data_IF_900403583528
#
_entry.id   IF_900403583528
#
_cell.length_a   1.000
_cell.length_b   1.000
_cell.length_c   1.000
_cell.angle_alpha   90.00
_cell.angle_beta   90.00
_cell.angle_gamma   90.00
#
_symmetry.space_group_name_H-M   'P 1'
#
loop_
_entity.id
_entity.type
_entity.pdbx_description
1 polymer ?
#
# COMPACT_ATOMS: atom_id res chain seq x y z
N UNK A 1 -36.30 5.16 14.38
CA UNK A 1 -35.11 6.13 15.21
C UNK A 1 -34.20 5.39 16.06
N UNK A 2 -34.50 3.90 16.17
CA UNK A 2 -33.27 3.16 17.33
C UNK A 2 -32.32 2.73 16.59
N UNK A 3 -31.45 2.83 15.61
CA UNK A 3 -30.55 2.35 14.46
C UNK A 3 -29.38 3.69 14.86
N UNK A 4 -29.96 4.33 14.49
CA UNK A 4 -28.85 4.97 14.51
C UNK A 4 -27.93 6.09 15.93
N UNK A 5 -28.97 5.99 16.94
CA UNK A 5 -28.32 5.89 18.59
C UNK A 5 -27.45 5.04 18.82
N UNK A 6 -27.31 3.55 17.97
CA UNK A 6 -26.39 2.97 18.11
C UNK A 6 -24.92 3.15 17.57
N UNK A 7 -25.13 3.69 16.41
CA UNK A 7 -23.78 3.68 15.57
C UNK A 7 -23.13 5.29 15.75
N UNK A 8 -24.06 6.08 16.48
CA UNK A 8 -23.52 7.27 16.82
C UNK A 8 -22.58 7.31 18.09
N UNK A 9 -22.32 6.39 19.10
CA UNK A 9 -21.58 6.72 19.58
C UNK A 9 -20.05 6.40 19.59
N UNK A 10 -19.24 5.71 18.84
CA UNK A 10 -17.93 5.26 18.39
C UNK A 10 -17.37 6.88 18.42
N UNK A 11 -16.07 6.97 18.89
CA UNK A 11 -14.87 8.28 18.58
C UNK A 11 -14.02 7.44 18.16
N UNK A 12 -13.24 8.12 17.04
CA UNK A 12 -11.88 7.77 16.55
C UNK A 12 -11.16 8.93 17.44
N UNK A 13 -9.74 8.72 17.62
CA UNK A 13 -8.65 9.66 17.84
C UNK A 13 -8.77 10.17 16.48
N UNK A 14 -7.48 11.37 16.85
CA UNK A 14 -6.82 12.09 15.68
C UNK A 14 -6.15 11.43 15.11
N UNK A 15 -5.37 10.56 15.26
CA UNK A 15 -4.46 9.23 14.42
C UNK A 15 -5.11 8.61 13.59
N UNK A 16 -6.33 7.60 14.34
CA UNK A 16 -7.59 6.80 13.40
C UNK A 16 -7.91 8.00 12.42
N UNK A 17 -8.52 8.90 12.84
CA UNK A 17 -9.64 9.26 11.74
C UNK A 17 -8.55 9.42 11.11
N UNK A 18 -7.30 10.13 10.94
CA UNK A 18 -6.33 11.04 9.91
C UNK A 18 -5.74 9.48 9.06
N UNK A 19 -5.40 8.06 9.41
CA UNK A 19 -5.29 7.42 8.97
C UNK A 19 -6.86 6.86 8.08
N UNK A 20 -7.97 6.94 8.80
CA UNK A 20 -9.20 6.45 8.19
C UNK A 20 -8.96 7.17 6.88
N UNK A 21 -9.36 8.22 6.93
CA UNK A 21 -9.23 9.35 5.82
C UNK A 21 -8.40 8.80 4.95
N UNK A 22 -6.89 8.93 5.27
CA UNK A 22 -5.60 8.27 3.90
C UNK A 22 -5.95 6.94 3.48
N UNK A 23 -6.98 6.23 3.90
CA UNK A 23 -6.96 4.55 3.56
C UNK A 23 -8.35 5.16 2.48
N UNK A 24 -9.33 5.82 3.17
CA UNK A 24 -10.31 6.13 1.79
C UNK A 24 -9.87 7.08 0.96
N UNK A 25 -9.29 7.92 0.96
CA UNK A 25 -8.98 8.46 0.19
C UNK A 25 -8.33 7.47 -1.20
N UNK A 26 -7.24 7.15 -0.81
CA UNK A 26 -5.98 6.02 -1.80
C UNK A 26 -6.74 5.32 -1.87
N UNK A 27 -7.81 4.34 -1.60
CA UNK A 27 -8.32 2.78 -1.63
C UNK A 27 -9.79 2.35 -2.18
N UNK A 28 -10.47 3.51 -1.61
CA UNK A 28 -11.32 3.51 -1.24
C UNK A 28 -12.59 4.69 -2.70
N UNK A 29 -13.01 4.43 -3.35
CA UNK A 29 -13.86 4.94 -4.17
C UNK A 29 -15.09 5.32 -3.71
N UNK A 30 -15.43 6.58 -3.98
CA UNK A 30 -16.84 7.08 -3.69
C UNK A 30 -18.10 6.70 -4.12
N UNK A 31 -17.75 6.16 -5.03
CA UNK A 31 -19.22 4.91 -5.47
C UNK A 31 -19.34 3.84 -5.08
N UNK A 32 -18.09 3.41 -4.25
CA UNK A 32 -18.36 2.03 -3.57
C UNK A 32 -18.36 2.54 -2.12
N UNK A 33 -17.96 3.20 -1.02
CA UNK A 33 -18.66 3.40 0.02
C UNK A 33 -17.87 4.96 0.19
N UNK A 34 -18.67 5.91 1.62
CA UNK A 34 -18.40 7.16 1.79
C UNK A 34 -18.11 7.27 3.26
N UNK A 35 -17.25 8.08 3.40
CA UNK A 35 -16.49 8.40 5.11
C UNK A 35 -17.31 9.68 5.58
N UNK A 36 -17.81 9.58 6.54
CA UNK A 36 -18.53 11.06 6.86
C UNK A 36 -19.69 11.59 6.38
N UNK A 37 -20.44 10.49 5.89
CA UNK A 37 -21.56 10.97 4.55
C UNK A 37 -23.30 11.45 6.38
N UNK A 38 -23.91 10.05 6.62
CA UNK A 38 -24.84 9.68 7.52
C UNK A 38 -24.31 10.14 8.99
N UNK A 39 -23.08 9.09 9.37
CA UNK A 39 -22.79 9.44 11.14
C UNK A 39 -21.13 10.15 11.43
N UNK A 40 -21.08 10.86 11.81
CA UNK A 40 -19.92 10.99 12.74
C UNK A 40 -18.59 9.89 12.43
N UNK A 41 -17.84 9.84 12.04
CA UNK A 41 -16.77 8.89 11.86
C UNK A 41 -17.39 7.54 11.14
N UNK A 42 -18.51 7.43 10.55
CA UNK A 42 -19.27 6.36 10.32
C UNK A 42 -19.11 6.31 8.79
N UNK A 43 -19.07 5.35 8.16
CA UNK A 43 -19.09 4.47 6.84
C UNK A 43 -20.05 4.14 6.25
N UNK A 44 -20.38 4.86 5.26
CA UNK A 44 -21.93 4.46 4.14
C UNK A 44 -21.64 3.35 3.38
N UNK A 45 -21.46 2.37 2.85
CA UNK A 45 -21.11 1.19 2.40
C UNK A 45 -22.60 1.38 0.88
N UNK A 46 -21.83 1.38 -0.37
CA UNK A 46 -22.82 1.69 -1.28
C UNK A 46 -23.11 0.28 -2.05
N UNK A 47 -21.86 -0.22 -2.61
CA UNK A 47 -21.42 -1.30 -3.23
C UNK A 47 -21.07 -2.44 -2.05
N UNK A 48 -21.52 -3.38 -1.83
CA UNK A 48 -20.95 -4.32 -0.77
C UNK A 48 -20.15 -5.50 -1.89
N UNK A 49 -20.28 -5.65 -3.38
CA UNK A 49 -19.46 -6.59 -4.38
C UNK A 49 -18.04 -6.00 -3.86
N UNK A 50 -17.96 -4.64 -4.60
CA UNK A 50 -16.75 -4.28 -4.77
C UNK A 50 -16.06 -3.62 -3.58
N UNK A 51 -17.00 -3.03 -2.49
CA UNK A 51 -16.12 -3.44 -0.82
C UNK A 51 -15.76 -5.03 -0.89
N UNK A 52 -16.15 -6.15 -0.86
CA UNK A 52 -15.46 -7.60 -0.50
C UNK A 52 -14.73 -7.87 -1.11
N UNK A 53 -14.20 -7.22 -2.70
CA UNK A 53 -13.05 -7.32 -3.77
C UNK A 53 -11.86 -6.51 -2.93
N UNK A 54 -12.43 -5.22 -2.47
CA UNK A 54 -11.31 -4.54 -1.94
C UNK A 54 -10.68 -5.01 -0.87
N UNK A 55 -11.68 -5.74 0.19
CA UNK A 55 -11.24 -6.39 1.43
C UNK A 55 -10.43 -7.78 1.14
N UNK A 56 -10.65 -8.30 -0.26
CA UNK A 56 -10.17 -9.41 -0.43
C UNK A 56 -10.69 -10.73 0.73
N UNK A 57 -11.99 -9.94 1.62
CA UNK A 57 -12.60 -11.17 2.23
C UNK A 57 -14.03 -10.74 1.93
N UNK A 58 -15.03 -11.78 2.30
CA UNK A 58 -16.48 -11.48 3.26
C UNK A 58 -16.83 -9.80 3.54
N UNK A 59 -17.85 -9.39 3.55
CA UNK A 59 -18.10 -8.28 4.47
C UNK A 59 -18.33 -8.40 5.91
N UNK A 60 -19.10 -9.65 5.73
CA UNK A 60 -19.54 -10.43 7.39
C UNK A 60 -18.48 -10.80 8.48
N UNK A 61 -16.97 -9.99 7.70
CA UNK A 61 -15.79 -10.39 8.75
C UNK A 61 -16.17 -9.43 9.60
N UNK A 62 -16.42 -7.83 9.27
CA UNK A 62 -16.45 -6.62 9.70
C UNK A 62 -17.92 -6.28 10.63
N UNK A 63 -18.79 -6.78 9.63
CA UNK A 63 -20.34 -6.71 10.28
C UNK A 63 -20.42 -7.20 11.60
N UNK A 64 -20.19 -9.05 11.71
CA UNK A 64 -19.73 -9.80 13.28
C UNK A 64 -19.43 -8.91 14.14
N UNK A 65 -17.98 -7.40 13.77
CA UNK A 65 -17.46 -7.63 15.29
C UNK A 65 -17.73 -5.99 14.99
N UNK A 66 -18.50 -5.28 14.53
CA UNK A 66 -18.57 -3.58 14.49
C UNK A 66 -20.46 -3.70 14.82
N UNK A 67 -20.68 -2.54 15.59
CA UNK A 67 -22.39 -2.10 15.05
C UNK A 67 -22.58 -1.36 13.80
N UNK A 68 -24.01 -2.00 12.99
CA UNK A 68 -24.28 -1.56 11.74
C UNK A 68 -25.72 -1.69 11.14
N UNK A 69 -26.14 -1.38 10.60
CA UNK A 69 -27.56 -1.43 10.28
C UNK A 69 -27.52 -1.32 8.64
N UNK A 70 -28.78 -1.95 7.93
CA UNK A 70 -29.29 -1.30 6.50
C UNK A 70 -30.57 -0.73 6.94
N UNK A 71 -29.74 0.35 5.52
CA UNK A 71 -31.07 1.09 5.39
C UNK A 71 -31.17 1.27 3.45
N UNK A 72 -32.44 0.33 3.21
CA UNK A 72 -32.64 0.30 1.66
C UNK A 72 -31.30 -0.41 1.35
N UNK A 73 -30.34 -0.21 0.39
CA UNK A 73 -29.73 -0.88 -0.41
C UNK A 73 -28.03 -0.69 0.09
N UNK A 74 -28.13 0.19 1.09
CA UNK A 74 -26.65 1.13 1.97
C UNK A 74 -26.69 0.49 2.92
N UNK A 75 -25.42 -0.17 3.50
CA UNK A 75 -24.91 -0.55 4.96
C UNK A 75 -24.35 0.57 5.64
N UNK A 76 -24.65 1.01 6.97
CA UNK A 76 -24.18 2.02 8.09
C UNK A 76 -23.61 0.95 8.63
N UNK A 77 -22.14 2.15 8.59
CA UNK A 77 -21.70 1.34 9.52
C UNK A 77 -20.83 2.67 11.13
N UNK A 78 -20.90 1.90 12.28
CA UNK A 78 -20.08 2.54 13.29
C UNK A 78 -18.64 3.37 12.73
N UNK A 79 -18.26 4.25 13.78
CA UNK A 79 -16.78 4.13 13.88
C UNK A 79 -15.86 3.09 13.97
N UNK A 80 -16.12 1.79 14.79
CA UNK A 80 -15.37 0.93 14.94
C UNK A 80 -15.42 0.08 13.84
N UNK A 81 -16.53 -0.06 13.41
CA UNK A 81 -16.72 -0.47 11.47
C UNK A 81 -15.57 -0.28 10.59
N UNK A 82 -15.96 1.04 11.07
CA UNK A 82 -15.12 2.05 9.49
C UNK A 82 -13.48 2.04 10.20
N UNK A 83 -13.67 1.80 11.07
CA UNK A 83 -11.75 1.91 11.32
C UNK A 83 -10.96 0.07 11.23
N UNK A 84 -12.15 -0.77 11.48
CA UNK A 84 -12.15 -1.93 10.69
C UNK A 84 -11.93 -2.44 8.97
N UNK A 85 -13.13 -1.53 8.43
CA UNK A 85 -12.69 -1.49 7.19
C UNK A 85 -11.42 -0.96 7.04
N UNK A 86 -10.95 0.18 7.03
CA UNK A 86 -9.58 0.68 6.79
C UNK A 86 -8.60 -0.11 7.13
N UNK A 87 -8.63 -0.61 8.47
CA UNK A 87 -7.64 -2.12 8.73
C UNK A 87 -7.63 -3.32 7.92
N UNK A 88 -8.68 -3.70 7.07
CA UNK A 88 -8.89 -4.53 6.84
C UNK A 88 -8.26 -4.73 5.06
N UNK A 89 -8.68 -3.40 4.62
CA UNK A 89 -8.42 -2.40 3.31
C UNK A 89 -6.86 -2.33 2.94
N UNK A 90 -6.84 -2.01 3.70
CA UNK A 90 -5.17 -1.37 4.29
C UNK A 90 -3.99 -2.60 4.50
N UNK A 91 -4.74 -3.94 5.16
CA UNK A 91 -3.97 -4.89 5.24
C UNK A 91 -3.64 -6.27 3.86
N UNK A 92 -5.06 -5.90 3.08
CA UNK A 92 -5.22 -6.83 2.01
C UNK A 92 -4.61 -5.77 0.37
N UNK A 93 -4.18 -4.54 0.36
CA UNK A 93 -3.54 -3.72 -0.16
C UNK A 93 -2.16 -2.92 0.02
N UNK A 94 -1.44 -3.99 1.01
CA UNK A 94 -0.32 -3.18 1.35
C UNK A 94 0.87 -2.31 0.93
N UNK A 95 1.00 -2.82 -0.08
CA UNK A 95 2.44 -2.48 -0.99
C UNK A 95 1.88 -0.72 -1.35
N UNK A 96 0.47 -0.45 -1.58
CA UNK A 96 -0.07 0.42 -2.32
C UNK A 96 -0.16 1.58 -1.27
N UNK A 97 -0.57 1.44 0.30
CA UNK A 97 -0.19 1.93 1.37
C UNK A 97 1.16 2.38 1.66
N UNK A 98 1.84 1.16 1.60
CA UNK A 98 3.28 1.39 2.27
C UNK A 98 4.50 2.82 1.41
N UNK A 99 4.17 2.03 -0.22
CA UNK A 99 4.65 3.32 -0.87
C UNK A 99 4.20 4.71 -1.03
N UNK A 100 2.83 5.24 -0.65
CA UNK A 100 1.86 6.34 -0.07
C UNK A 100 2.84 6.69 0.76
N UNK A 101 3.11 5.61 1.88
CA UNK A 101 3.67 6.12 2.97
C UNK A 101 5.10 7.01 2.70
N UNK A 102 5.89 6.23 2.31
CA UNK A 102 7.35 6.55 2.10
C UNK A 102 7.03 7.77 0.73
N UNK A 103 6.44 7.73 0.24
CA UNK A 103 6.11 9.30 -0.72
C UNK A 103 6.06 10.66 0.17
N UNK A 104 5.15 10.19 0.89
CA UNK A 104 4.50 11.13 2.01
C UNK A 104 5.89 11.54 3.01
N UNK A 105 6.20 10.78 3.65
CA UNK A 105 7.92 10.69 4.58
C UNK A 105 9.11 11.56 3.51
N UNK A 106 8.88 11.20 2.14
CA UNK A 106 10.13 11.99 1.27
C UNK A 106 9.93 13.20 1.45
N UNK A 107 8.71 13.51 0.79
CA UNK A 107 7.96 15.05 1.21
C UNK A 107 8.55 16.12 2.32
N UNK A 108 7.94 14.84 3.03
CA UNK A 108 7.85 15.39 4.91
C UNK A 108 9.18 15.52 5.39
N UNK A 109 10.39 15.05 4.76
CA UNK A 109 11.62 14.91 4.78
C UNK A 109 12.08 16.10 4.13
N UNK A 110 12.06 16.22 2.51
CA UNK A 110 12.57 17.47 2.73
C UNK A 110 11.97 18.96 3.14
N UNK A 111 10.70 18.92 3.65
CA UNK A 111 10.49 20.06 3.99
C UNK A 111 10.91 20.47 5.16
N UNK A 112 11.13 19.38 6.50
CA UNK A 112 12.04 19.32 7.43
C UNK A 112 13.23 19.56 7.54
N UNK A 113 13.68 19.95 5.56
CA UNK A 113 14.90 20.60 5.58
C UNK A 113 15.07 21.72 5.37
N UNK A 114 13.96 21.72 4.69
CA UNK A 114 13.94 23.45 3.83
C UNK A 114 12.89 24.56 4.53
N UNK A 115 11.99 23.88 4.90
CA UNK A 115 11.22 24.52 5.24
C UNK A 115 9.92 24.45 3.71
N UNK A 116 8.68 24.95 3.77
CA UNK A 116 8.27 25.16 2.66
C UNK A 116 6.95 26.29 2.89
N UNK A 117 6.35 26.22 1.64
CA UNK A 117 5.64 27.59 1.44
C UNK A 117 3.86 26.74 1.74
N UNK A 118 3.55 27.26 2.56
CA UNK A 118 2.19 26.46 2.86
C UNK A 118 1.13 27.43 1.65
N UNK A 119 0.24 26.75 1.08
CA UNK A 119 -0.96 27.84 0.19
C UNK A 119 -1.71 27.33 0.62
N UNK A 120 -2.76 27.27 1.72
CA UNK A 120 -4.12 26.19 1.77
C UNK A 120 -4.94 27.48 2.36
N UNK A 121 -5.99 27.39 2.39
CA UNK A 121 -7.38 27.95 2.72
C UNK A 121 -7.34 28.47 4.00
N UNK A 122 -6.58 27.99 4.83
CA UNK A 122 -6.83 28.11 6.32
C UNK A 122 -5.44 28.81 7.16
N UNK A 123 -3.92 28.30 6.35
CA UNK A 123 -2.79 29.20 6.74
C UNK A 123 -2.21 29.48 5.02
N UNK A 124 -1.38 30.45 5.14
CA UNK A 124 -0.75 31.21 4.55
C UNK A 124 0.72 31.50 4.66
N UNK A 125 1.62 31.54 3.90
CA UNK A 125 2.78 31.74 4.40
C UNK A 125 4.28 30.63 4.48
N UNK A 126 5.11 31.07 4.87
CA UNK A 126 6.13 30.03 4.93
C UNK A 126 6.28 29.71 6.55
N UNK A 127 6.29 27.93 6.05
CA UNK A 127 7.03 27.13 7.42
C UNK A 127 7.79 27.02 7.69
N UNK A 128 8.90 27.34 8.64
CA UNK A 128 9.78 26.92 8.83
C UNK A 128 10.08 25.46 9.26
N UNK A 129 11.78 24.91 9.22
CA UNK A 129 11.84 23.88 9.01
C UNK A 129 11.83 22.77 10.59
N UNK A 130 11.88 23.28 11.34
CA UNK A 130 11.44 23.29 12.57
C UNK A 130 10.58 22.78 13.34
N UNK A 131 9.35 23.59 12.51
CA UNK A 131 8.02 23.52 12.39
C UNK A 131 7.37 22.61 11.86
N UNK A 132 7.87 21.84 10.47
CA UNK A 132 7.39 20.86 9.86
C UNK A 132 8.03 19.88 10.86
N UNK A 133 9.15 19.80 11.50
CA UNK A 133 9.68 18.67 12.15
C UNK A 133 9.04 18.38 13.42
N UNK A 134 8.65 19.04 13.81
CA UNK A 134 6.92 19.58 15.07
C UNK A 134 6.16 18.63 14.86
N UNK A 135 5.35 19.18 13.46
CA UNK A 135 4.11 18.40 12.93
C UNK A 135 4.19 17.18 12.90
N UNK A 136 5.59 17.01 11.54
CA UNK A 136 5.69 15.11 11.82
C UNK A 136 5.88 14.38 13.02
N UNK A 137 6.53 15.30 14.07
CA UNK A 137 6.77 14.04 14.68
C UNK A 137 5.78 13.94 15.81
N UNK A 138 4.12 15.46 15.70
CA UNK A 138 3.00 15.08 16.71
C UNK A 138 1.75 14.29 15.63
N UNK A 139 1.98 14.58 14.58
CA UNK A 139 0.61 14.11 13.42
C UNK A 139 1.33 13.01 12.74
N UNK A 140 1.84 13.92 11.68
CA UNK A 140 1.93 12.77 10.59
C UNK A 140 2.90 11.55 11.13
N UNK A 141 3.69 10.95 12.02
CA UNK A 141 4.45 10.21 12.38
C UNK A 141 3.94 8.95 13.04
N UNK A 142 2.79 9.47 14.07
CA UNK A 142 1.82 8.31 14.25
C UNK A 142 0.54 7.80 13.20
N UNK A 143 0.27 8.43 12.51
CA UNK A 143 -0.72 8.11 11.25
C UNK A 143 0.50 7.21 10.55
N UNK A 144 1.61 7.58 9.97
CA UNK A 144 2.41 6.44 9.88
C UNK A 144 2.90 5.12 9.91
N UNK A 145 3.07 5.40 11.18
CA UNK A 145 3.22 4.00 12.14
C UNK A 145 2.08 3.15 12.30
N UNK A 146 0.72 3.63 12.55
CA UNK A 146 -0.47 3.29 12.31
C UNK A 146 -0.99 2.38 11.02
N UNK A 147 -0.56 3.44 9.96
CA UNK A 147 -0.75 2.55 8.87
C UNK A 147 0.60 1.30 8.12
N UNK A 148 1.45 1.36 8.79
CA UNK A 148 2.40 0.25 9.07
C UNK A 148 1.94 -1.11 9.48
N UNK A 149 1.62 -0.70 10.90
CA UNK A 149 0.72 -1.87 11.90
C UNK A 149 -0.18 -2.54 11.10
N UNK A 150 -1.44 -1.97 10.46
CA UNK A 150 -2.31 -2.44 9.73
C UNK A 150 -1.76 -3.34 9.06
N UNK A 151 -0.59 -2.50 8.10
CA UNK A 151 0.12 -3.71 6.44
C UNK A 151 0.67 -4.82 7.04
N UNK A 152 0.83 -4.96 8.60
CA UNK A 152 1.71 -6.01 8.98
C UNK A 152 3.00 -5.99 8.89
N UNK A 153 3.76 -7.22 9.64
CA UNK A 153 5.02 -7.28 9.69
C UNK A 153 5.37 -7.64 8.61
N UNK A 154 4.95 -8.74 7.66
CA UNK A 154 5.58 -9.19 6.71
C UNK A 154 5.56 -8.26 5.58
N UNK A 155 4.76 -7.66 5.47
CA UNK A 155 4.78 -6.71 4.34
C UNK A 155 5.35 -5.22 4.34
N UNK A 156 5.62 -4.74 5.45
CA UNK A 156 6.63 -3.81 5.79
C UNK A 156 7.58 -4.14 5.73
N UNK A 157 8.47 -5.80 6.42
CA UNK A 157 9.34 -6.19 6.35
C UNK A 157 10.27 -6.81 4.74
N UNK A 158 8.94 -6.45 3.61
CA UNK A 158 9.18 -7.27 2.39
C UNK A 158 9.36 -6.07 1.72
N UNK A 159 8.35 -5.34 1.55
CA UNK A 159 9.00 -3.68 1.67
C UNK A 159 10.20 -3.18 1.25
N UNK A 160 10.40 -2.87 3.25
CA UNK A 160 11.45 -2.55 2.86
C UNK A 160 13.32 -3.63 2.79
N UNK A 161 12.86 -4.34 2.54
CA UNK A 161 14.00 -5.15 2.25
C UNK A 161 13.79 -5.06 0.24
N UNK A 162 12.97 -4.71 -0.26
CA UNK A 162 13.07 -4.75 -1.31
C UNK A 162 13.48 -3.48 -1.59
N UNK A 163 13.46 -2.13 -1.54
CA UNK A 163 13.58 -1.10 -0.99
C UNK A 163 15.31 -1.00 -0.63
N UNK A 164 15.66 -1.46 0.09
CA UNK A 164 17.12 -1.91 0.08
C UNK A 164 17.79 -2.41 -0.51
N UNK A 165 16.98 -3.25 -1.59
CA UNK A 165 18.10 -4.02 -2.60
C UNK A 165 18.18 -3.15 -4.07
N UNK A 166 16.68 -2.26 -3.59
CA UNK A 166 16.34 -1.44 -5.49
C UNK A 166 17.65 -0.45 -4.54
N UNK A 167 17.87 0.55 -3.88
CA UNK A 167 18.69 1.59 -3.03
C UNK A 167 20.79 1.06 -3.29
N UNK A 168 20.50 -0.01 -2.68
CA UNK A 168 22.05 -1.00 -2.99
C UNK A 168 22.36 -1.19 -4.32
N UNK A 169 21.46 -1.73 -5.29
CA UNK A 169 21.53 -1.64 -6.65
C UNK A 169 21.89 -0.76 -7.46
N UNK A 170 20.98 0.70 -7.09
CA UNK A 170 21.75 2.18 -7.58
C UNK A 170 23.05 2.24 -7.04
N UNK A 171 23.29 2.45 -5.98
CA UNK A 171 24.57 3.05 -5.50
C UNK A 171 26.07 1.59 -6.47
N UNK A 172 25.58 0.49 -6.40
CA UNK A 172 26.73 -0.37 -7.25
C UNK A 172 26.34 0.07 -8.68
N UNK A 173 25.40 0.45 -9.88
CA UNK A 173 25.50 1.06 -10.78
C UNK A 173 25.82 2.46 -10.83
N UNK A 174 26.18 3.14 -10.28
CA UNK A 174 26.62 4.60 -9.92
C UNK A 174 28.22 4.28 -9.73
N UNK A 175 28.90 3.50 -8.50
CA UNK A 175 30.20 2.76 -8.58
C UNK A 175 30.90 2.32 -10.34
N UNK A 176 30.20 1.91 -10.34
CA UNK A 176 30.64 0.58 -11.72
C UNK A 176 30.52 1.89 -12.71
N UNK A 177 29.60 2.73 -13.03
CA UNK A 177 29.85 4.05 -13.92
C UNK A 177 31.20 4.75 -13.65
N UNK A 178 31.15 5.08 -12.32
CA UNK A 178 31.87 6.08 -11.83
C UNK A 178 33.85 4.63 -12.54
N UNK A 179 33.61 3.42 -12.21
CA UNK A 179 34.97 2.74 -12.07
C UNK A 179 35.01 2.57 -13.55
N UNK A 180 33.82 2.16 -14.82
CA UNK A 180 34.41 2.65 -16.02
C UNK A 180 34.97 4.00 -16.68
N UNK A 181 34.89 5.12 -15.82
CA UNK A 181 35.26 6.50 -15.85
C UNK A 181 36.69 6.64 -15.94
N UNK A 182 37.07 5.51 -14.78
CA UNK A 182 38.15 5.65 -14.80
C UNK A 182 39.11 4.95 -15.83
N UNK A 183 38.55 3.72 -15.58
CA UNK A 183 39.03 2.74 -16.69
C UNK A 183 39.45 3.56 -18.26
N UNK A 184 38.06 4.05 -18.27
CA UNK A 184 38.30 5.07 -20.09
C UNK A 184 39.33 5.81 -20.04
N UNK A 185 39.76 6.35 -18.78
CA UNK A 185 41.06 7.45 -18.79
C UNK A 185 41.95 6.88 -19.35
N UNK A 186 42.53 5.14 -19.27
CA UNK A 186 44.33 4.73 -19.32
C UNK A 186 43.07 3.53 -20.53
N UNK A 187 41.99 3.07 -20.72
CA UNK A 187 41.81 2.02 -22.00
C UNK A 187 40.88 2.48 -22.66
N UNK A 188 39.82 3.38 -22.96
CA UNK A 188 38.74 3.50 -23.47
C UNK A 188 38.36 2.44 -24.15
N UNK A 189 38.93 1.52 -25.32
CA UNK A 189 38.46 0.22 -25.58
C UNK A 189 37.84 -0.87 -24.67
N UNK A 190 38.93 -1.04 -23.20
CA UNK A 190 38.21 -2.10 -22.43
C UNK A 190 37.06 -1.42 -21.82
N UNK A 191 36.72 0.27 -21.54
CA UNK A 191 35.99 0.80 -20.90
C UNK A 191 34.43 0.80 -21.91
N UNK A 192 34.33 1.08 -22.91
CA UNK A 192 33.41 0.73 -23.96
C UNK A 192 33.06 -0.93 -24.04
N UNK A 193 33.57 -1.82 -24.17
CA UNK A 193 33.61 -3.20 -23.39
C UNK A 193 32.67 -3.58 -22.43
N UNK A 194 33.00 -3.10 -21.30
CA UNK A 194 32.68 -3.30 -20.09
C UNK A 194 30.97 -2.29 -19.85
N UNK A 195 31.02 -1.40 -20.39
CA UNK A 195 29.87 -0.42 -20.38
C UNK A 195 29.04 -1.17 -21.15
N UNK A 196 29.00 -1.82 -22.18
CA UNK A 196 28.01 -3.16 -23.03
C UNK A 196 27.62 -3.94 -22.58
N UNK A 197 29.10 -4.49 -21.32
CA UNK A 197 28.94 -5.63 -20.65
C UNK A 197 27.75 -5.64 -19.83
N UNK A 198 28.11 -4.54 -19.15
CA UNK A 198 26.91 -4.31 -17.81
C UNK A 198 25.44 -3.81 -18.37
N UNK A 199 25.08 -3.01 -19.27
CA UNK A 199 23.92 -2.97 -20.02
C UNK A 199 23.20 -4.25 -20.01
N UNK A 200 24.13 -5.08 -21.22
CA UNK A 200 24.01 -6.45 -21.71
C UNK A 200 23.15 -7.22 -20.75
N UNK A 201 24.36 -7.51 -19.32
CA UNK A 201 24.14 -8.73 -18.42
C UNK A 201 23.18 -8.19 -17.41
N UNK A 202 23.03 -7.13 -17.74
CA UNK A 202 22.06 -6.63 -16.21
C UNK A 202 20.36 -7.03 -16.26
N UNK A 203 19.98 -8.12 -15.03
CA UNK A 203 18.99 -8.69 -14.38
C UNK A 203 17.94 -7.98 -14.92
N UNK A 204 17.13 -7.97 -15.20
CA UNK A 204 15.97 -7.13 -15.59
C UNK A 204 14.93 -7.74 -15.04
N UNK A 205 13.61 -7.64 -14.46
CA UNK A 205 12.13 -7.93 -14.24
C UNK A 205 11.86 -8.76 -15.10
N UNK A 206 11.70 -9.26 -16.15
CA UNK A 206 11.47 -9.83 -17.56
C UNK A 206 12.68 -11.15 -17.30
N UNK A 207 13.84 -11.02 -17.11
CA UNK A 207 14.66 -12.18 -17.16
C UNK A 207 14.76 -13.11 -15.55
N UNK A 208 13.99 -12.96 -14.72
CA UNK A 208 13.95 -13.70 -13.64
C UNK A 208 12.59 -14.18 -13.78
N UNK A 209 11.77 -13.59 -14.70
CA UNK A 209 10.40 -14.64 -15.26
C UNK A 209 10.43 -15.82 -14.92
N UNK A 210 9.93 -17.00 -14.04
CA UNK A 210 9.50 -18.28 -14.09
C UNK A 210 9.62 -18.53 -15.53
N UNK A 211 9.95 -19.75 -16.43
CA UNK A 211 9.69 -19.85 -17.59
C UNK A 211 8.10 -20.60 -17.39
N UNK A 212 7.36 -19.77 -17.72
CA UNK A 212 6.08 -20.51 -18.04
C UNK A 212 6.24 -21.98 -18.99
N UNK A 213 6.17 -22.70 -17.84
CA UNK A 213 6.04 -24.66 -18.64
C UNK A 213 4.62 -24.43 -19.60
N UNK A 214 5.17 -24.62 -20.70
CA UNK A 214 4.25 -25.05 -21.86
C UNK A 214 3.06 -25.99 -21.12
N UNK A 215 1.81 -25.40 -21.65
CA UNK A 215 0.39 -26.44 -20.99
C UNK A 215 0.95 -27.96 -21.80
N UNK A 216 0.92 -29.08 -20.83
CA UNK A 216 1.12 -30.51 -21.10
C UNK A 216 0.05 -30.73 -22.03
N UNK A 217 0.47 -31.06 -23.50
CA UNK A 217 -0.62 -31.65 -24.34
C UNK A 217 -0.93 -32.80 -23.94
N UNK A 218 -2.62 -32.77 -24.26
CA UNK A 218 -3.61 -33.83 -23.89
C UNK A 218 -3.19 -35.45 -23.55
N UNK A 219 -2.19 -35.71 -24.60
CA UNK A 219 -1.39 -36.79 -25.13
C UNK A 219 0.04 -37.08 -23.60
N UNK A 220 0.37 -36.02 -22.90
CA UNK A 220 1.21 -35.80 -21.45
C UNK A 220 0.61 -35.64 -20.62
N UNK A 221 -0.52 -35.80 -20.39
CA UNK A 221 -1.63 -35.82 -19.09
C UNK A 221 -1.90 -36.94 -18.86
N UNK A 222 -1.27 -37.43 -17.58
CA UNK A 222 -1.35 -38.96 -17.31
C UNK A 222 -3.07 -39.36 -17.35
N UNK A 223 -3.48 -39.91 -18.12
CA UNK A 223 -4.31 -40.55 -18.01
C UNK A 223 -4.64 -41.48 -16.84
N UNK A 224 -4.69 -41.91 -15.45
CA UNK A 224 -4.93 -42.81 -14.77
C UNK A 224 -6.40 -43.61 -15.21
N UNK A 225 -6.21 -44.79 -16.21
CA UNK A 225 -7.30 -45.13 -16.79
C UNK A 225 -7.43 -46.63 -15.24
N UNK A 226 -8.78 -45.93 -14.78
CA UNK A 226 -9.12 -46.59 -13.75
C UNK A 226 -10.02 -47.89 -14.83
N UNK A 227 -9.46 -48.95 -14.70
CA UNK A 227 -10.22 -50.56 -14.85
C UNK A 227 -11.05 -50.42 -14.07
N UNK A 228 -12.12 -50.76 -14.90
CA UNK A 228 -13.25 -50.44 -14.30
C UNK A 228 -13.59 -52.47 -14.12
N UNK A 229 -12.34 -52.82 -13.16
CA UNK A 229 -12.87 -53.83 -12.87
C UNK A 229 -11.91 -53.76 -11.48
N UNK A 230 -12.54 -54.09 -10.43
CA UNK A 230 -12.07 -54.01 -8.99
C UNK A 230 -10.74 -55.15 -8.37
N UNK A 231 -10.00 -54.99 -8.99
CA UNK A 231 -8.98 -55.77 -8.71
C UNK A 231 -7.70 -55.64 -7.79
N UNK A 232 -7.15 -55.23 -6.60
CA UNK A 232 -6.26 -54.83 -6.45
C UNK A 232 -4.83 -55.42 -6.45
#
# INVERSE_FOLDING_TARGET
>A
MVNWERIEGGRLDSVEESAVLDVFQLLIPDDVAIYYESTRYGTTILDRHAMEELLQRPLTCVLERAEWFEQGSVVELSAEGTLLIAECVCAANSFVVLEHVMSKEAEIRENCKRGRDVDNPFEKGFSPPEREYEIYRRFDRPVHELLRNWCGHRAVSTSERLLAAEAEVRRLDILVAKSIDVVREHDPNRADWLDREHDDERIRPEAIRPVIDRPLEPQEIPVRARFRDGSY
#
